data_IF_096191674214
#
_entry.id   IF_096191674214
#
_cell.length_a   1.000
_cell.length_b   1.000
_cell.length_c   1.000
_cell.angle_alpha   90.00
_cell.angle_beta   90.00
_cell.angle_gamma   90.00
#
_symmetry.space_group_name_H-M   'P 1'
#
loop_
_entity.id
_entity.type
_entity.pdbx_description
1 polymer ?
#
# COMPACT_ATOMS: atom_id res chain seq x y z
N UNK A 1 -34.74 18.72 3.35
CA UNK A 1 -33.55 19.08 2.88
C UNK A 1 -33.00 18.13 3.09
N UNK A 2 -32.57 16.99 2.94
CA UNK A 2 -31.86 15.79 3.95
C UNK A 2 -29.78 16.06 2.83
N UNK A 3 -29.41 16.27 3.70
CA UNK A 3 -27.83 16.70 3.38
C UNK A 3 -27.24 14.97 3.44
N UNK A 4 -27.24 14.38 2.31
CA UNK A 4 -26.58 13.15 1.91
C UNK A 4 -25.01 13.47 2.54
N UNK A 5 -24.65 13.22 3.48
CA UNK A 5 -23.32 12.67 4.34
C UNK A 5 -22.78 11.61 3.30
N UNK A 6 -21.71 12.35 2.28
CA UNK A 6 -20.93 10.85 1.56
C UNK A 6 -19.91 10.97 2.67
N UNK A 7 -20.44 9.97 3.98
CA UNK A 7 -19.28 8.85 4.08
C UNK A 7 -18.74 8.39 3.24
N UNK A 8 -17.53 9.26 2.16
CA UNK A 8 -16.67 8.68 1.63
C UNK A 8 -15.95 7.38 2.57
N UNK A 9 -16.33 5.94 1.75
CA UNK A 9 -15.51 5.15 2.94
C UNK A 9 -14.09 4.93 2.97
N UNK A 10 -13.61 4.60 4.30
CA UNK A 10 -12.10 4.53 4.15
C UNK A 10 -11.38 3.22 3.06
N UNK A 11 -10.57 4.24 1.82
CA UNK A 11 -10.23 3.49 0.60
C UNK A 11 -9.65 2.35 1.06
N UNK A 12 -10.46 0.98 0.66
CA UNK A 12 -10.21 -0.07 0.66
C UNK A 12 -8.58 -0.56 0.65
N UNK A 13 -8.15 -2.01 0.88
CA UNK A 13 -7.38 -2.46 0.16
C UNK A 13 -6.88 -2.48 -1.05
N UNK A 14 -8.00 -3.17 -1.61
CA UNK A 14 -8.34 -2.59 -3.32
C UNK A 14 -7.84 -1.29 -3.96
N UNK A 15 -7.80 -0.23 -3.26
CA UNK A 15 -8.31 0.96 -3.75
C UNK A 15 -6.37 1.62 -3.82
N UNK A 16 -5.63 1.10 -3.14
CA UNK A 16 -4.07 1.19 -2.31
C UNK A 16 -3.31 -0.22 -3.35
N UNK A 17 -4.15 -1.07 -3.82
CA UNK A 17 -3.35 -1.95 -4.89
C UNK A 17 -3.27 -1.14 -6.36
N UNK A 18 -4.69 -0.77 -6.38
CA UNK A 18 -4.41 -0.10 -7.89
C UNK A 18 -3.42 0.91 -7.89
N UNK A 19 -3.35 1.72 -7.30
CA UNK A 19 -2.78 2.75 -6.74
C UNK A 19 -1.02 1.93 -7.13
N UNK A 20 -1.03 0.87 -6.49
CA UNK A 20 0.21 0.37 -6.61
C UNK A 20 0.66 -0.14 -8.38
N UNK A 21 -0.32 -1.06 -8.79
CA UNK A 21 -0.02 -1.44 -10.09
C UNK A 21 -0.37 -0.31 -11.02
N UNK A 22 -0.70 0.63 -10.98
CA UNK A 22 -0.41 1.89 -11.86
C UNK A 22 0.71 2.29 -11.93
N UNK A 23 1.29 2.92 -10.48
CA UNK A 23 2.46 2.92 -10.40
C UNK A 23 3.76 1.93 -11.51
N UNK A 24 3.72 0.63 -10.73
CA UNK A 24 4.36 -0.11 -11.59
C UNK A 24 4.48 -0.13 -13.11
N UNK A 25 3.22 -0.14 -13.26
CA UNK A 25 3.34 0.17 -14.56
C UNK A 25 3.54 0.98 -15.48
N UNK A 26 3.64 1.99 -15.01
CA UNK A 26 4.18 3.59 -15.37
C UNK A 26 5.53 3.59 -14.60
N UNK A 27 6.00 2.40 -14.27
CA UNK A 27 8.12 2.58 -13.95
C UNK A 27 8.42 1.29 -15.02
N UNK A 28 7.28 0.38 -15.65
CA UNK A 28 7.99 -0.49 -16.22
C UNK A 28 8.20 0.13 -17.61
N UNK A 29 6.86 1.15 -18.08
CA UNK A 29 7.47 2.20 -19.10
C UNK A 29 8.47 3.23 -19.30
N UNK A 30 8.53 3.66 -18.11
CA UNK A 30 10.05 4.10 -17.76
C UNK A 30 11.13 3.72 -18.10
N UNK A 31 11.39 2.44 -17.91
CA UNK A 31 12.05 1.28 -17.37
C UNK A 31 12.70 1.21 -19.22
N UNK A 32 11.78 0.74 -19.86
CA UNK A 32 11.53 0.64 -21.19
C UNK A 32 12.23 1.57 -22.27
N UNK A 33 12.16 3.12 -21.93
CA UNK A 33 12.29 3.68 -22.64
C UNK A 33 13.17 4.89 -21.95
N UNK A 34 14.10 4.21 -20.84
CA UNK A 34 15.41 5.14 -20.28
C UNK A 34 16.45 5.10 -21.31
N UNK A 35 16.93 6.09 -21.65
CA UNK A 35 17.92 6.15 -22.76
C UNK A 35 19.13 6.92 -21.93
N UNK A 36 18.73 7.69 -20.84
CA UNK A 36 19.19 8.50 -20.07
C UNK A 36 19.30 8.59 -18.59
N UNK A 37 20.59 8.92 -17.82
CA UNK A 37 20.94 9.14 -16.20
C UNK A 37 19.70 9.74 -15.91
N UNK A 38 19.07 10.71 -16.28
CA UNK A 38 17.20 11.44 -15.89
C UNK A 38 16.46 10.21 -15.94
N UNK A 39 16.47 9.67 -17.32
CA UNK A 39 15.28 8.72 -17.79
C UNK A 39 15.21 7.88 -15.95
N UNK A 40 16.20 7.60 -15.83
CA UNK A 40 16.62 6.67 -14.69
C UNK A 40 16.50 6.59 -13.22
N UNK A 41 16.53 8.12 -13.08
CA UNK A 41 16.10 9.05 -11.86
C UNK A 41 14.86 9.29 -11.34
N UNK A 42 14.48 9.61 -12.82
CA UNK A 42 12.70 9.34 -12.53
C UNK A 42 12.02 8.29 -12.79
N UNK A 43 12.39 7.29 -13.71
CA UNK A 43 11.94 5.56 -13.42
C UNK A 43 12.20 5.36 -11.91
N UNK A 44 13.27 5.24 -10.94
CA UNK A 44 13.66 4.76 -9.62
C UNK A 44 12.37 5.42 -8.99
N UNK A 45 12.11 6.80 -9.20
CA UNK A 45 11.11 7.33 -8.18
C UNK A 45 9.57 6.97 -8.34
N UNK A 46 9.31 6.62 -9.59
CA UNK A 46 7.83 5.61 -10.17
C UNK A 46 8.54 3.84 -9.29
N UNK A 47 9.24 3.68 -9.48
CA UNK A 47 9.30 2.20 -8.99
C UNK A 47 9.76 2.44 -7.18
N UNK A 48 10.10 3.77 -6.98
CA UNK A 48 10.09 3.40 -5.11
C UNK A 48 8.69 4.06 -4.38
N UNK A 49 7.95 4.82 -5.72
CA UNK A 49 6.04 4.84 -5.63
C UNK A 49 5.97 3.76 -5.19
N UNK A 50 5.80 3.03 -6.35
CA UNK A 50 4.89 1.64 -6.64
C UNK A 50 5.37 0.69 -5.67
N UNK A 51 6.60 0.31 -4.79
CA UNK A 51 7.13 -0.30 -3.56
C UNK A 51 6.61 0.45 -2.66
N UNK A 52 6.17 1.62 -2.38
CA UNK A 52 5.39 2.01 -1.11
C UNK A 52 3.82 2.40 -1.38
N UNK A 53 3.19 1.82 -2.26
CA UNK A 53 2.00 1.20 -2.60
C UNK A 53 1.45 0.46 -2.54
N UNK A 54 2.37 -0.83 -2.61
CA UNK A 54 2.20 -1.94 -2.26
C UNK A 54 2.15 -2.30 -0.58
N UNK A 55 3.60 -1.71 -0.14
CA UNK A 55 3.48 -2.08 1.11
C UNK A 55 2.55 -1.75 2.06
N UNK A 56 1.72 -0.15 1.85
CA UNK A 56 0.64 0.72 2.10
C UNK A 56 -0.78 -0.66 2.06
N UNK A 57 -0.99 -0.87 0.50
CA UNK A 57 -1.81 -1.98 0.14
C UNK A 57 -1.69 -3.52 0.99
N UNK A 58 -0.51 -4.07 1.86
CA UNK A 58 -0.59 -5.06 2.30
C UNK A 58 -0.80 -4.89 3.66
N UNK A 59 -0.38 -3.44 3.99
CA UNK A 59 0.05 -3.21 5.75
C UNK A 59 -2.24 -2.91 5.79
N UNK A 60 -2.97 -1.98 4.94
CA UNK A 60 -4.34 -2.00 5.06
C UNK A 60 -4.80 -3.27 4.81
N UNK A 61 -4.58 -4.06 4.31
CA UNK A 61 -5.32 -5.80 4.04
C UNK A 61 -5.05 -6.11 5.66
N UNK A 62 -3.89 -6.39 6.19
CA UNK A 62 -3.59 -6.82 7.74
C UNK A 62 -4.58 -6.60 8.37
N UNK A 63 -4.96 -4.62 8.73
CA UNK A 63 -5.19 -4.05 9.23
C UNK A 63 -6.89 -4.58 8.88
N UNK A 64 -7.27 -4.46 7.73
CA UNK A 64 -8.38 -5.22 7.82
C UNK A 64 -8.69 -6.84 7.99
N UNK A 65 -7.91 -7.56 8.11
CA UNK A 65 -8.09 -8.80 8.30
C UNK A 65 -8.21 -8.53 10.10
N UNK A 66 -7.07 -8.08 10.78
CA UNK A 66 -7.09 -8.09 12.28
C UNK A 66 -8.59 -7.60 12.47
N UNK A 67 -9.43 -6.71 11.88
CA UNK A 67 -10.43 -5.90 12.41
C UNK A 67 -11.64 -6.75 12.20
N UNK A 68 -11.69 -8.03 11.23
CA UNK A 68 -12.36 -9.14 10.95
C UNK A 68 -12.10 -10.10 11.70
N UNK A 69 -11.50 -9.89 12.73
CA UNK A 69 -11.13 -10.83 13.70
C UNK A 69 -10.02 -12.27 13.61
N UNK A 70 -9.19 -12.06 12.07
CA UNK A 70 -8.53 -13.23 11.70
C UNK A 70 -7.55 -12.94 12.84
N UNK A 71 -6.61 -13.98 12.88
CA UNK A 71 -5.69 -14.14 13.92
C UNK A 71 -4.16 -14.28 13.11
N UNK A 72 -2.90 -13.94 13.92
CA UNK A 72 -1.72 -13.54 13.21
C UNK A 72 -0.95 -14.72 12.48
N UNK A 73 -1.61 -16.01 13.28
CA UNK A 73 -1.37 -17.38 12.14
C UNK A 73 -1.72 -17.51 11.50
N UNK A 74 -3.12 -17.10 11.44
CA UNK A 74 -3.54 -16.99 9.76
C UNK A 74 -2.85 -16.70 8.77
N UNK A 75 -2.88 -15.09 9.04
CA UNK A 75 -2.07 -13.83 8.16
C UNK A 75 -0.60 -14.70 7.82
N UNK A 76 -0.03 -15.29 9.10
CA UNK A 76 1.27 -15.50 8.75
C UNK A 76 1.40 -17.10 7.42
N UNK A 77 0.39 -17.76 8.04
CA UNK A 77 0.38 -19.02 7.01
C UNK A 77 -0.03 -18.33 5.53
N UNK A 78 -1.16 -16.84 4.96
CA UNK A 78 -1.23 -16.79 4.31
C UNK A 78 0.21 -15.76 3.13
N UNK A 79 1.17 -15.13 4.08
CA UNK A 79 2.26 -14.91 3.85
C UNK A 79 3.47 -15.70 3.83
N UNK A 80 2.74 -16.97 3.96
CA UNK A 80 3.81 -18.16 3.76
C UNK A 80 5.10 -17.72 4.76
N UNK A 81 4.87 -17.62 6.25
CA UNK A 81 5.41 -17.24 6.87
C UNK A 81 5.51 -18.30 8.59
N UNK A 82 6.22 -18.86 9.08
CA UNK A 82 6.47 -19.88 10.01
C UNK A 82 6.34 -19.81 11.28
N UNK A 83 6.31 -18.45 11.54
CA UNK A 83 6.16 -17.58 12.83
C UNK A 83 5.40 -16.55 13.04
N UNK A 84 4.50 -16.22 13.85
CA UNK A 84 3.57 -15.34 14.50
C UNK A 84 4.47 -14.14 14.41
N UNK A 85 5.60 -14.14 14.88
CA UNK A 85 6.96 -13.28 15.34
C UNK A 85 7.62 -12.84 14.29
N UNK A 86 7.47 -13.65 13.05
CA UNK A 86 8.46 -13.01 11.90
C UNK A 86 6.92 -12.67 11.02
N UNK A 87 5.95 -12.43 11.24
CA UNK A 87 4.94 -12.16 10.31
C UNK A 87 4.85 -10.70 11.27
N UNK A 88 4.43 -11.03 12.20
CA UNK A 88 4.94 -9.39 12.74
C UNK A 88 5.83 -8.29 12.62
N UNK A 89 7.40 -8.75 12.53
CA UNK A 89 7.48 -7.99 12.15
C UNK A 89 7.98 -7.95 10.74
N UNK A 90 7.72 -8.66 9.79
CA UNK A 90 7.73 -8.46 8.50
C UNK A 90 6.41 -7.59 7.76
N UNK A 91 5.62 -7.70 8.46
CA UNK A 91 4.81 -6.54 8.67
C UNK A 91 4.85 -5.66 9.27
N UNK A 92 5.21 -4.98 10.15
CA UNK A 92 4.97 -3.93 11.04
C UNK A 92 5.70 -2.82 9.77
N UNK A 93 6.81 -2.70 9.05
CA UNK A 93 6.91 -1.68 7.89
C UNK A 93 5.90 -1.19 6.93
N UNK A 94 5.08 -2.70 7.10
CA UNK A 94 3.96 -2.75 5.34
C UNK A 94 2.61 -1.42 6.35
N UNK A 95 2.55 -1.50 7.64
CA UNK A 95 1.13 -1.01 8.35
C UNK A 95 1.93 -0.05 9.13
N UNK A 96 2.88 0.39 9.38
CA UNK A 96 3.03 1.77 9.65
C UNK A 96 2.97 2.82 8.07
N UNK A 97 3.30 2.01 6.95
CA UNK A 97 3.49 2.73 5.50
C UNK A 97 1.81 3.02 5.00
N UNK A 98 1.18 2.17 5.72
CA UNK A 98 -0.51 2.35 5.64
C UNK A 98 -1.27 3.05 6.02
N UNK A 99 -0.21 3.17 7.53
CA UNK A 99 -1.00 4.44 8.52
C UNK A 99 -0.61 5.90 8.25
N UNK A 100 0.75 5.95 7.40
CA UNK A 100 1.27 7.27 6.92
C UNK A 100 0.96 7.96 5.60
N UNK A 101 0.49 6.66 4.90
CA UNK A 101 -0.19 7.17 3.63
C UNK A 101 -1.66 7.71 3.95
N UNK A 102 -2.63 7.24 4.88
CA UNK A 102 -3.62 7.98 5.67
C UNK A 102 -3.23 9.07 5.69
N UNK A 103 -2.47 9.32 6.75
CA UNK A 103 -2.39 10.58 7.50
C UNK A 103 -1.88 11.54 6.59
N UNK A 104 -1.26 11.00 5.34
CA UNK A 104 -0.91 12.41 4.56
C UNK A 104 -2.00 12.65 3.13
N UNK A 105 -3.11 11.87 3.23
CA UNK A 105 -3.98 12.00 2.13
C UNK A 105 -4.91 12.48 3.11
N UNK A 106 -4.89 12.88 4.50
CA UNK A 106 -5.83 13.57 5.26
C UNK A 106 -5.93 14.93 5.58
N UNK A 107 -4.28 15.19 5.43
CA UNK A 107 -3.15 16.33 5.66
C UNK A 107 -3.39 17.24 3.98
N UNK A 108 -3.31 16.22 3.27
CA UNK A 108 -3.46 16.92 1.98
C UNK A 108 -5.00 17.27 1.67
N UNK A 109 -6.34 17.74 2.26
CA UNK A 109 -7.25 17.87 2.31
C UNK A 109 -7.63 19.37 3.33
N UNK A 110 -6.65 19.42 3.99
CA UNK A 110 -6.63 20.87 4.66
C UNK A 110 -6.65 22.23 3.87
#
# INVERSE_FOLDING_TARGET
MSQTLITRAPHTPADWWVTADQARHTAQDGLADAATAPDLLRTLAELDRARRASAAAVGAAVEALLTAGARWEDIAAAVGLDSVDDARHALTAARQEAEAAIERRLGRRS
#
